data_IF_724658151739
#
_entry.id   IF_724658151739
#
_cell.length_a   1.000
_cell.length_b   1.000
_cell.length_c   1.000
_cell.angle_alpha   90.00
_cell.angle_beta   90.00
_cell.angle_gamma   90.00
#
_symmetry.space_group_name_H-M   'P 1'
#
loop_
_entity.id
_entity.type
_entity.pdbx_description
1 polymer ?
#
# COMPACT_ATOMS: atom_id res chain seq x y z
N UNK A 1 -6.29 -2.12 -72.37
CA UNK A 1 -6.91 -2.07 -70.40
C UNK A 1 -6.55 -2.75 -69.51
N UNK A 2 -5.57 -2.57 -68.44
CA UNK A 2 -4.99 -3.11 -67.46
C UNK A 2 -5.17 -2.94 -66.41
N UNK A 3 -5.83 -3.43 -65.46
CA UNK A 3 -6.26 -3.46 -64.19
C UNK A 3 -5.51 -3.54 -63.29
N UNK A 4 -4.57 -2.57 -62.44
CA UNK A 4 -3.74 -2.85 -61.43
C UNK A 4 -4.85 -2.80 -60.32
N UNK A 5 -4.76 -4.03 -59.33
CA UNK A 5 -5.66 -4.50 -58.60
C UNK A 5 -4.65 -4.45 -57.25
N UNK A 6 -5.18 -3.40 -56.55
CA UNK A 6 -4.49 -2.96 -55.12
C UNK A 6 -4.99 -3.22 -54.08
N UNK A 7 -4.20 -4.16 -53.57
CA UNK A 7 -4.60 -5.33 -52.71
C UNK A 7 -3.98 -4.45 -51.07
N UNK A 8 -4.95 -3.56 -50.01
CA UNK A 8 -4.55 -3.35 -48.94
C UNK A 8 -4.14 -4.39 -48.08
N UNK A 9 -2.97 -4.68 -47.61
CA UNK A 9 -2.51 -5.55 -46.87
C UNK A 9 -3.08 -4.88 -45.40
N UNK A 10 -4.09 -4.40 -44.40
CA UNK A 10 -4.49 -4.17 -42.97
C UNK A 10 -3.83 -5.14 -42.04
N UNK A 11 -2.50 -4.62 -41.70
CA UNK A 11 -1.90 -5.13 -40.60
C UNK A 11 -2.58 -4.94 -39.38
N UNK A 12 -3.30 -5.50 -39.15
CA UNK A 12 -4.05 -5.52 -37.31
C UNK A 12 -2.57 -5.62 -36.44
N UNK A 13 -2.24 -4.59 -35.68
CA UNK A 13 -0.84 -4.54 -34.99
C UNK A 13 -2.12 -5.15 -33.56
N UNK A 14 -1.70 -6.51 -33.37
CA UNK A 14 -2.12 -7.14 -32.11
C UNK A 14 -1.28 -6.32 -31.02
N UNK A 15 -2.05 -5.27 -29.93
CA UNK A 15 -1.21 -4.90 -28.98
C UNK A 15 -0.84 -6.14 -27.95
N UNK A 16 -0.46 -6.57 -27.97
CA UNK A 16 -0.13 -7.79 -26.56
C UNK A 16 -0.66 -7.08 -25.30
N UNK A 17 -1.60 -7.70 -24.62
CA UNK A 17 -2.01 -7.37 -23.23
C UNK A 17 -0.68 -7.29 -22.49
N UNK A 18 -0.63 -5.95 -21.90
CA UNK A 18 0.61 -5.56 -20.73
C UNK A 18 0.38 -6.71 -19.35
N UNK A 19 1.30 -7.63 -19.71
CA UNK A 19 1.00 -8.25 -18.06
C UNK A 19 1.06 -7.67 -16.90
N UNK A 20 -0.14 -7.35 -15.95
CA UNK A 20 0.45 -6.89 -14.38
C UNK A 20 1.06 -7.59 -13.98
N UNK A 21 2.19 -6.47 -13.32
CA UNK A 21 2.96 -7.37 -12.64
C UNK A 21 2.12 -7.78 -11.61
N UNK A 22 2.52 -8.62 -10.72
CA UNK A 22 1.89 -9.58 -9.29
C UNK A 22 3.26 -9.18 -8.35
N UNK A 23 2.42 -8.87 -7.07
CA UNK A 23 2.79 -8.09 -5.98
C UNK A 23 1.95 -9.52 -5.02
N UNK A 24 3.25 -9.84 -4.23
CA UNK A 24 2.34 -10.89 -3.16
C UNK A 24 2.35 -10.06 -2.15
N UNK A 25 1.17 -9.72 -1.45
CA UNK A 25 1.49 -9.13 0.16
C UNK A 25 1.67 -10.16 1.01
N UNK A 26 2.61 -10.40 2.00
CA UNK A 26 2.78 -10.54 2.77
C UNK A 26 1.59 -10.44 4.04
N UNK A 27 1.14 -10.94 5.44
CA UNK A 27 0.47 -10.91 6.00
C UNK A 27 0.60 -9.56 6.96
N UNK A 28 0.07 -8.60 6.85
CA UNK A 28 0.15 -7.14 7.37
C UNK A 28 0.49 -7.20 8.82
N UNK A 29 1.47 -6.56 9.46
CA UNK A 29 2.41 -6.90 11.11
C UNK A 29 1.11 -5.59 11.73
N UNK A 30 0.37 -5.71 12.52
CA UNK A 30 -0.85 -4.52 13.07
C UNK A 30 -0.36 -4.82 14.24
N UNK A 31 0.13 -3.55 15.33
CA UNK A 31 0.12 -2.95 16.26
C UNK A 31 -0.95 -1.99 16.71
N UNK A 32 -2.45 -2.12 17.12
CA UNK A 32 -3.38 -0.91 17.34
C UNK A 32 -4.03 -1.42 18.27
N UNK A 33 -3.57 -0.48 19.54
CA UNK A 33 -3.91 -0.53 20.89
C UNK A 33 -5.49 -0.77 20.75
N UNK A 34 -6.49 -1.26 21.80
CA UNK A 34 -7.58 -1.07 21.61
C UNK A 34 -8.48 -1.55 20.44
N UNK A 35 -7.80 -2.55 19.48
CA UNK A 35 -8.50 -3.13 18.37
C UNK A 35 -8.02 -4.44 18.34
N UNK A 36 -9.37 -5.05 17.74
CA UNK A 36 -8.82 -6.79 17.47
C UNK A 36 -7.93 -6.69 16.44
N UNK A 37 -6.47 -7.52 16.76
CA UNK A 37 -5.92 -7.67 15.89
C UNK A 37 -5.71 -8.05 14.58
N UNK A 38 -6.68 -9.42 14.43
CA UNK A 38 -7.10 -9.85 13.09
C UNK A 38 -7.64 -9.15 12.68
N UNK A 39 -8.94 -8.23 13.10
CA UNK A 39 -9.47 -6.92 11.97
C UNK A 39 -8.62 -6.14 11.61
N UNK A 40 -7.87 -5.88 12.57
CA UNK A 40 -6.96 -4.54 11.95
C UNK A 40 -6.27 -4.86 10.98
N UNK A 41 -5.45 -6.32 10.83
CA UNK A 41 -4.95 -6.91 9.90
C UNK A 41 -5.45 -7.39 8.56
N UNK A 42 -6.81 -7.36 8.77
CA UNK A 42 -7.72 -7.61 7.07
C UNK A 42 -8.00 -6.02 6.70
N UNK A 43 -8.39 -5.70 7.67
CA UNK A 43 -8.60 -3.99 6.89
C UNK A 43 -7.61 -3.50 6.38
N UNK A 44 -6.20 -3.33 6.74
CA UNK A 44 -5.05 -3.05 5.97
C UNK A 44 -4.69 -3.74 4.87
N UNK A 45 -4.86 -5.31 4.82
CA UNK A 45 -4.70 -5.90 3.73
C UNK A 45 -5.68 -5.88 2.58
N UNK A 46 -6.61 -5.80 2.81
CA UNK A 46 -7.92 -5.06 1.90
C UNK A 46 -7.53 -3.39 1.25
N UNK A 47 -7.16 -2.99 2.68
CA UNK A 47 -6.89 -1.14 1.87
C UNK A 47 -5.85 -1.17 0.95
N UNK A 48 -4.77 -2.58 1.10
CA UNK A 48 -3.64 -2.05 0.07
C UNK A 48 -3.89 -2.84 -1.10
N UNK A 49 -4.93 -4.07 -0.85
CA UNK A 49 -4.98 -4.86 -2.35
C UNK A 49 -6.05 -3.44 -3.29
N UNK A 50 -6.88 -3.01 -2.51
CA UNK A 50 -7.80 -2.13 -3.25
C UNK A 50 -6.93 -0.74 -4.10
N UNK A 51 -5.93 -0.38 -3.04
CA UNK A 51 -5.05 0.70 -3.69
C UNK A 51 -4.26 -0.01 -4.70
N UNK A 52 -3.47 -0.65 -4.33
CA UNK A 52 -2.62 -1.20 -5.26
C UNK A 52 -3.04 -2.14 -6.30
N UNK A 53 -4.37 -2.76 -7.03
CA UNK A 53 -5.05 -3.42 -7.76
C UNK A 53 -5.22 -2.29 -8.77
N UNK A 54 -5.02 -2.59 -10.02
CA UNK A 54 -5.09 -1.64 -11.27
C UNK A 54 -4.93 -2.63 -12.67
N UNK A 55 -4.97 -1.58 -13.87
CA UNK A 55 -4.38 -2.31 -14.89
C UNK A 55 -3.03 -2.70 -14.94
N UNK A 56 -2.24 -2.49 -14.24
CA UNK A 56 -0.62 -2.71 -14.16
C UNK A 56 -0.14 -3.52 -13.31
N UNK A 57 -1.14 -3.92 -12.56
CA UNK A 57 -0.49 -4.53 -10.83
C UNK A 57 -2.13 -4.89 -10.58
N UNK A 58 -1.71 -6.59 -10.21
CA UNK A 58 -2.27 -7.32 -9.22
C UNK A 58 -1.71 -7.77 -7.89
N UNK A 59 -2.64 -7.86 -6.94
CA UNK A 59 -2.33 -8.18 -5.66
C UNK A 59 -2.61 -9.75 -5.19
N UNK A 60 -1.75 -9.76 -4.83
CA UNK A 60 -2.16 -11.46 -4.05
C UNK A 60 -2.03 -11.85 -3.23
N UNK A 61 -2.51 -11.46 -1.85
CA UNK A 61 -2.49 -11.77 -0.24
C UNK A 61 -1.71 -13.26 -0.53
N UNK A 62 -1.18 -13.54 0.85
CA UNK A 62 -0.10 -14.58 1.04
C UNK A 62 -0.63 -14.94 2.60
N UNK A 63 -0.63 -16.28 2.53
CA UNK A 63 -0.76 -17.01 4.17
C UNK A 63 0.79 -16.67 5.30
N UNK A 64 1.68 -16.46 4.88
CA UNK A 64 2.83 -16.85 5.50
C UNK A 64 3.39 -15.73 6.47
N UNK A 65 3.39 -16.05 7.78
CA UNK A 65 3.75 -14.93 8.02
C UNK A 65 5.21 -14.63 8.28
N UNK A 66 5.97 -15.70 8.18
CA UNK A 66 7.26 -15.90 8.26
C UNK A 66 8.06 -14.80 7.26
N UNK A 67 8.60 -14.21 6.72
CA UNK A 67 9.30 -13.41 5.64
C UNK A 67 10.06 -14.91 5.11
N UNK A 68 10.76 -15.71 5.44
CA UNK A 68 11.35 -16.62 4.63
C UNK A 68 10.14 -17.35 3.92
N UNK A 69 9.09 -18.15 4.58
CA UNK A 69 8.11 -18.68 3.91
C UNK A 69 7.05 -17.59 2.93
N UNK A 70 7.40 -16.57 3.51
CA UNK A 70 6.17 -15.33 2.52
C UNK A 70 6.95 -15.14 0.87
N UNK A 71 8.06 -15.67 1.07
CA UNK A 71 9.25 -15.51 -0.13
C UNK A 71 9.09 -16.62 -0.84
N UNK A 72 8.71 -17.98 0.09
CA UNK A 72 8.24 -19.28 -0.90
C UNK A 72 7.58 -19.30 -1.54
N UNK A 73 6.13 -19.09 -0.59
CA UNK A 73 4.57 -18.83 -1.04
C UNK A 73 4.99 -17.78 -2.59
N UNK A 74 5.34 -16.59 -1.88
CA UNK A 74 5.82 -15.80 -3.50
C UNK A 74 6.27 -16.35 -4.49
N UNK A 75 7.04 -17.42 -4.67
CA UNK A 75 7.82 -17.79 -5.58
C UNK A 75 6.97 -19.22 -6.53
N UNK A 76 5.78 -19.67 -5.45
CA UNK A 76 5.09 -20.72 -6.27
C UNK A 76 3.78 -19.99 -6.77
N UNK A 77 3.45 -18.73 -5.68
CA UNK A 77 2.34 -17.91 -6.46
C UNK A 77 2.86 -16.97 -7.99
N UNK A 78 4.38 -17.25 -8.38
CA UNK A 78 4.96 -16.57 -9.48
C UNK A 78 4.63 -15.13 -9.37
N UNK A 79 4.76 -14.51 -8.16
CA UNK A 79 4.92 -13.39 -7.72
C UNK A 79 6.69 -12.88 -7.79
N UNK A 80 6.31 -11.81 -8.55
CA UNK A 80 8.21 -11.01 -8.71
C UNK A 80 8.94 -10.31 -7.55
N UNK A 81 7.34 -9.81 -6.93
CA UNK A 81 7.74 -9.25 -5.62
C UNK A 81 6.77 -9.46 -4.22
N UNK A 82 7.52 -9.29 -3.18
CA UNK A 82 6.88 -9.48 -2.36
C UNK A 82 7.11 -7.89 -1.17
N UNK A 83 5.64 -7.29 -0.51
CA UNK A 83 5.14 -6.56 0.33
C UNK A 83 5.24 -6.92 1.57
N UNK A 84 6.14 -6.70 2.31
CA UNK A 84 5.34 -6.80 3.75
C UNK A 84 4.95 -5.03 4.61
N UNK A 85 4.14 -5.14 5.29
CA UNK A 85 3.86 -3.77 6.05
C UNK A 85 3.97 -4.07 7.33
N UNK A 86 4.21 -3.19 8.11
CA UNK A 86 4.58 -3.09 9.36
C UNK A 86 3.33 -1.34 9.79
N UNK A 87 2.21 -1.63 10.44
CA UNK A 87 1.69 -0.64 11.35
C UNK A 87 1.15 -0.68 12.53
N UNK A 88 1.63 0.32 13.65
CA UNK A 88 1.83 0.50 14.36
C UNK A 88 1.11 1.93 15.20
N UNK A 89 -0.38 1.26 15.82
CA UNK A 89 -0.44 2.67 16.66
C UNK A 89 -0.15 3.49 18.12
N UNK A 90 -0.31 4.05 18.27
CA UNK A 90 0.40 4.36 19.72
C UNK A 90 -0.58 5.29 20.48
N UNK A 91 -0.82 5.48 21.37
CA UNK A 91 -1.66 6.83 22.37
C UNK A 91 -0.32 7.38 23.18
N UNK A 92 0.22 8.62 22.38
CA UNK A 92 0.04 9.42 23.38
C UNK A 92 -0.30 10.30 24.37
N UNK A 93 0.20 9.92 25.46
CA UNK A 93 -0.66 10.75 26.96
C UNK A 93 0.21 11.95 26.67
N UNK A 94 -0.65 13.52 26.89
CA UNK A 94 0.38 14.62 27.07
C UNK A 94 1.34 14.88 28.42
N UNK A 95 1.30 13.57 29.19
CA UNK A 95 2.31 13.34 30.21
C UNK A 95 3.37 12.99 30.18
N UNK A 96 4.32 12.73 29.30
CA UNK A 96 5.74 12.65 28.76
C UNK A 96 6.30 13.97 28.93
N UNK A 97 7.35 13.66 30.25
CA UNK A 97 8.51 14.69 30.33
C UNK A 97 9.47 15.19 29.75
N UNK A 98 9.89 16.25 30.16
CA UNK A 98 11.12 16.54 29.11
C UNK A 98 12.13 15.31 28.38
N UNK A 99 11.86 14.72 28.64
CA UNK A 99 13.10 13.12 28.69
C UNK A 99 12.69 12.64 27.05
N UNK A 100 11.20 12.89 26.85
CA UNK A 100 10.52 12.10 25.37
C UNK A 100 11.22 13.10 24.51
N UNK A 101 10.86 14.36 24.64
CA UNK A 101 11.34 15.33 23.49
C UNK A 101 12.64 15.12 22.85
N UNK A 102 13.90 15.01 23.36
CA UNK A 102 15.02 14.73 23.05
C UNK A 102 15.53 13.60 22.22
N UNK A 103 14.76 12.61 21.90
CA UNK A 103 14.63 11.46 21.29
C UNK A 103 13.50 11.68 19.93
N UNK A 104 12.70 12.55 19.83
CA UNK A 104 11.73 12.85 18.93
C UNK A 104 12.16 14.00 17.64
N UNK A 105 13.00 14.71 18.08
CA UNK A 105 14.06 15.36 17.49
C UNK A 105 14.79 15.24 16.02
N UNK A 106 15.30 13.60 15.96
CA UNK A 106 16.36 13.31 15.13
C UNK A 106 15.43 12.87 14.23
N UNK A 107 14.12 12.63 14.16
CA UNK A 107 13.36 11.57 12.89
C UNK A 107 12.26 12.72 12.28
N UNK A 108 12.65 14.02 11.93
CA UNK A 108 11.87 14.93 11.58
C UNK A 108 12.47 15.67 10.57
N UNK A 109 13.42 15.12 9.17
CA UNK A 109 13.56 15.59 8.13
C UNK A 109 13.13 15.08 6.93
N UNK A 110 11.40 14.62 7.03
CA UNK A 110 10.79 14.53 6.07
C UNK A 110 10.05 15.39 5.91
N UNK A 111 10.34 16.43 4.98
CA UNK A 111 9.09 17.58 4.94
C UNK A 111 8.48 17.31 3.85
N UNK A 112 7.11 17.29 4.00
CA UNK A 112 5.56 17.12 3.58
C UNK A 112 5.87 18.04 2.55
N UNK A 113 6.64 18.97 1.37
CA UNK A 113 6.04 19.64 1.36
C UNK A 113 5.67 19.42 -0.01
N UNK A 114 4.22 19.30 -0.52
CA UNK A 114 3.63 19.70 -1.87
C UNK A 114 4.20 18.88 -2.72
N UNK A 115 3.47 17.80 -3.40
CA UNK A 115 3.98 17.21 -4.95
C UNK A 115 2.25 17.02 -5.31
N UNK A 116 1.43 18.37 -5.55
CA UNK A 116 0.20 17.99 -6.31
C UNK A 116 0.66 17.87 -7.77
N UNK A 117 0.54 16.31 -8.00
CA UNK A 117 0.84 16.09 -9.54
C UNK A 117 0.65 14.37 -10.11
N UNK A 118 -0.15 13.57 -9.40
CA UNK A 118 -0.28 12.37 -10.18
C UNK A 118 -1.39 11.99 -10.01
N UNK A 119 -2.41 12.75 -10.74
CA UNK A 119 -3.97 12.46 -9.65
C UNK A 119 -4.94 11.50 -11.09
N UNK A 120 -4.24 11.18 -11.44
CA UNK A 120 -5.11 10.65 -13.13
C UNK A 120 -4.82 8.74 -13.33
N UNK A 121 -4.52 7.98 -12.39
CA UNK A 121 -4.00 6.55 -12.50
C UNK A 121 -4.84 5.48 -11.63
N UNK A 122 -5.25 6.69 -9.96
CA UNK A 122 -6.15 5.98 -9.04
C UNK A 122 -7.48 6.06 -9.42
N UNK A 123 -8.65 6.99 -9.86
CA UNK A 123 -9.56 7.24 -9.72
C UNK A 123 -10.80 6.45 -11.06
N UNK A 124 -10.47 5.17 -11.39
CA UNK A 124 -10.98 3.98 -11.93
C UNK A 124 -11.23 2.79 -11.26
N UNK A 125 -10.82 2.55 -10.33
CA UNK A 125 -10.88 1.16 -9.88
C UNK A 125 -11.92 1.00 -8.76
N UNK A 126 -12.90 0.31 -8.87
CA UNK A 126 -13.42 -0.80 -8.41
C UNK A 126 -14.77 0.18 -7.00
N UNK A 127 -16.11 0.76 -7.66
CA UNK A 127 -16.32 1.27 -6.58
C UNK A 127 -16.90 0.00 -5.59
N UNK A 128 -17.07 -1.25 -5.40
CA UNK A 128 -17.37 -1.64 -4.53
C UNK A 128 -15.85 -2.72 -3.68
N UNK A 129 -14.83 -2.85 -4.26
CA UNK A 129 -13.54 -3.12 -3.44
C UNK A 129 -14.00 -1.76 -2.89
N UNK A 130 -13.82 -0.82 -2.85
CA UNK A 130 -13.72 0.40 -2.26
C UNK A 130 -14.49 0.26 -0.87
N UNK A 131 -15.64 0.03 -1.24
CA UNK A 131 -16.29 -0.19 0.19
C UNK A 131 -16.29 -0.90 1.26
N UNK A 132 -15.59 -1.77 0.93
CA UNK A 132 -14.76 -2.88 2.20
C UNK A 132 -13.86 -2.55 2.56
N UNK A 133 -12.72 -1.32 1.87
CA UNK A 133 -11.28 -1.02 2.57
C UNK A 133 -11.94 0.23 3.16
N UNK A 134 -12.83 1.11 2.58
CA UNK A 134 -13.50 2.35 3.36
C UNK A 134 -14.00 1.75 4.66
N UNK A 135 -14.86 1.14 4.66
CA UNK A 135 -15.92 0.30 6.43
C UNK A 135 -14.65 -0.07 7.21
N UNK A 136 -13.94 -0.93 6.78
CA UNK A 136 -12.74 -1.41 7.91
C UNK A 136 -12.02 -0.22 7.87
N UNK A 137 -11.51 0.81 7.38
CA UNK A 137 -11.31 2.62 7.44
C UNK A 137 -12.16 2.82 8.64
N UNK A 138 -13.27 3.44 8.39
CA UNK A 138 -13.85 3.57 9.29
C UNK A 138 -13.89 3.02 10.46
N UNK A 139 -14.19 1.58 10.92
CA UNK A 139 -14.22 0.91 12.07
C UNK A 139 -12.75 1.41 12.91
N UNK A 140 -11.77 1.35 12.36
CA UNK A 140 -10.65 1.71 12.44
C UNK A 140 -10.64 3.08 13.00
N UNK A 141 -10.74 3.81 12.29
CA UNK A 141 -10.56 5.17 12.72
C UNK A 141 -11.76 5.30 13.75
N UNK A 142 -12.94 4.65 14.27
CA UNK A 142 -13.75 5.30 15.34
C UNK A 142 -13.01 4.79 16.60
N UNK A 143 -12.11 3.83 16.77
CA UNK A 143 -10.95 3.64 17.94
C UNK A 143 -9.89 5.16 18.20
N UNK A 144 -9.89 5.54 16.94
CA UNK A 144 -8.66 6.38 17.39
C UNK A 144 -8.75 7.87 18.23
N UNK A 145 -8.07 7.80 19.03
CA UNK A 145 -7.91 8.77 19.93
C UNK A 145 -6.94 10.13 19.23
N UNK A 146 -7.61 11.38 20.17
CA UNK A 146 -7.05 12.55 19.79
C UNK A 146 -5.29 12.12 20.49
N UNK A 147 -4.38 12.55 20.18
CA UNK A 147 -3.07 12.29 20.18
C UNK A 147 -2.69 10.91 19.88
N UNK A 148 -3.31 9.87 19.19
CA UNK A 148 -2.61 8.47 18.93
C UNK A 148 -1.83 9.08 17.39
N UNK A 149 -0.70 8.39 17.49
CA UNK A 149 0.29 8.57 16.47
C UNK A 149 0.34 6.93 15.59
N UNK A 150 0.02 7.10 14.41
CA UNK A 150 0.18 5.94 13.27
C UNK A 150 1.33 6.18 12.82
N UNK A 151 2.31 5.03 12.67
CA UNK A 151 2.74 4.85 12.21
C UNK A 151 2.82 3.73 11.01
N UNK A 152 3.20 3.85 9.79
CA UNK A 152 2.98 3.00 8.79
C UNK A 152 4.64 2.89 7.79
N UNK A 153 5.20 1.79 7.85
CA UNK A 153 6.49 1.08 7.36
C UNK A 153 5.48 0.19 6.43
N UNK A 154 6.63 0.04 5.07
CA UNK A 154 6.31 -1.06 4.08
C UNK A 154 8.11 -1.21 3.36
N UNK A 155 8.30 -2.49 2.95
CA UNK A 155 9.24 -3.26 2.21
C UNK A 155 8.71 -3.71 1.31
N UNK A 156 9.37 -3.59 0.22
CA UNK A 156 9.31 -4.27 -0.85
C UNK A 156 10.91 -5.43 -1.32
N UNK A 157 10.29 -6.24 -1.60
CA UNK A 157 11.59 -7.30 -1.64
C UNK A 157 11.09 -7.76 -3.32
N UNK A 158 12.83 -8.02 -3.78
CA UNK A 158 12.38 -9.29 -4.80
C UNK A 158 12.28 -10.43 -4.58
N UNK A 159 11.69 -11.34 -5.54
CA UNK A 159 11.79 -13.16 -5.47
C UNK A 159 13.11 -13.40 -4.45
N UNK A 160 14.08 -12.51 -4.82
CA UNK A 160 15.72 -13.22 -4.51
C UNK A 160 16.08 -12.68 -3.05
N UNK A 161 15.10 -11.59 -2.14
CA UNK A 161 15.16 -11.40 -1.07
C UNK A 161 15.88 -10.16 -1.14
N UNK A 162 16.57 -9.45 -2.31
CA UNK A 162 16.83 -8.19 -2.63
C UNK A 162 15.79 -6.26 -2.15
N UNK A 163 16.26 -6.35 -1.07
CA UNK A 163 15.19 -4.43 -1.11
C UNK A 163 15.31 -3.82 -1.92
N UNK A 164 13.95 -3.59 -2.47
CA UNK A 164 13.50 -3.10 -3.94
C UNK A 164 13.62 -1.47 -3.29
N UNK A 165 12.47 -1.18 -1.99
CA UNK A 165 11.84 0.10 -1.48
C UNK A 165 12.10 -0.14 -0.22
N UNK A 166 12.33 0.58 0.70
CA UNK A 166 11.51 0.67 2.16
C UNK A 166 11.49 2.28 2.30
N UNK A 167 10.35 2.59 3.10
CA UNK A 167 10.07 3.49 3.64
C UNK A 167 8.83 3.67 4.35
N UNK A 168 8.67 4.78 5.33
CA UNK A 168 8.01 5.22 6.56
C UNK A 168 7.09 6.45 6.91
N UNK A 169 6.03 6.14 7.13
CA UNK A 169 5.56 7.39 7.62
C UNK A 169 4.76 7.02 8.71
N UNK A 170 4.21 8.63 9.24
CA UNK A 170 3.63 8.64 10.79
C UNK A 170 2.57 9.80 10.42
N UNK A 171 1.36 9.36 10.79
CA UNK A 171 0.47 10.35 11.50
C UNK A 171 -0.01 10.75 13.04
N UNK A 172 0.03 11.82 13.12
CA UNK A 172 -0.77 12.06 14.29
C UNK A 172 -2.21 12.65 14.12
N UNK A 173 -3.12 12.17 15.08
CA UNK A 173 -4.57 12.45 15.18
C UNK A 173 -4.48 13.61 15.91
N UNK A 174 -5.66 14.53 15.28
CA UNK A 174 -5.65 15.98 15.68
C UNK A 174 -7.40 15.74 16.52
N UNK A 175 -8.00 14.90 15.97
CA UNK A 175 -9.51 14.77 16.64
C UNK A 175 -9.59 13.25 17.01
N UNK A 176 -10.63 13.02 17.80
CA UNK A 176 -11.43 11.39 18.28
C UNK A 176 -12.01 11.06 16.83
N UNK A 177 -11.68 10.03 16.38
CA UNK A 177 -12.20 9.32 15.02
C UNK A 177 -11.78 9.41 13.86
N UNK A 178 -10.47 10.12 13.99
CA UNK A 178 -9.70 10.41 12.84
C UNK A 178 -9.46 9.58 11.89
N UNK A 179 -9.10 9.43 10.49
CA UNK A 179 -9.05 8.30 9.58
C UNK A 179 -7.57 8.86 9.67
N UNK A 180 -6.52 7.96 10.24
CA UNK A 180 -4.68 8.05 9.91
C UNK A 180 -4.53 7.03 8.98
N UNK A 181 -5.31 5.92 8.98
CA UNK A 181 -4.65 4.89 7.89
C UNK A 181 -4.73 4.98 6.39
N UNK A 182 -5.67 5.55 5.84
CA UNK A 182 -6.37 5.90 4.95
C UNK A 182 -5.02 6.67 3.89
N UNK A 183 -4.92 7.92 4.33
CA UNK A 183 -4.02 8.70 3.34
C UNK A 183 -2.86 8.17 3.85
N UNK A 184 -2.04 7.08 5.33
CA UNK A 184 -0.92 6.46 5.22
C UNK A 184 -0.84 5.28 3.63
N UNK A 185 -1.69 4.60 3.66
CA UNK A 185 -1.35 3.48 2.86
C UNK A 185 -2.20 4.17 1.08
N UNK A 186 -2.78 5.21 0.82
CA UNK A 186 -2.82 5.55 -0.29
C UNK A 186 -1.46 6.11 -0.64
N UNK A 187 -0.35 7.11 -0.05
CA UNK A 187 0.55 7.91 -0.13
C UNK A 187 1.80 6.09 -0.26
N UNK A 188 1.69 5.25 0.29
CA UNK A 188 2.22 4.08 0.53
C UNK A 188 2.53 3.14 -1.08
N UNK A 189 1.17 3.19 -1.64
CA UNK A 189 0.61 2.58 -2.81
C UNK A 189 1.18 3.45 -4.03
N UNK A 190 0.44 4.79 -3.77
CA UNK A 190 1.42 5.23 -5.04
C UNK A 190 3.16 5.23 -5.00
N UNK A 191 3.70 5.26 -3.91
CA UNK A 191 5.39 5.44 -3.90
C UNK A 191 5.37 3.51 -4.76
N UNK A 192 4.64 2.60 -3.83
CA UNK A 192 5.07 1.54 -4.45
C UNK A 192 5.03 1.38 -5.99
N UNK A 193 3.47 1.77 -6.50
CA UNK A 193 3.00 1.98 -8.35
C UNK A 193 4.34 2.71 -8.94
N UNK A 194 4.83 3.44 -8.23
CA UNK A 194 5.86 4.27 -8.64
C UNK A 194 7.52 3.42 -8.84
N UNK A 195 7.57 2.35 -7.82
CA UNK A 195 8.81 1.64 -8.22
C UNK A 195 8.30 0.30 -9.18
N UNK A 196 7.19 -0.36 -9.05
CA UNK A 196 6.20 -1.37 -10.00
C UNK A 196 6.72 -1.51 -11.13
N UNK A 197 6.29 0.12 -11.92
CA UNK A 197 5.38 0.63 -12.96
C UNK A 197 6.50 0.97 -14.14
N UNK A 198 7.75 1.18 -13.67
CA UNK A 198 9.31 1.20 -13.84
C UNK A 198 9.51 0.69 -15.09
#
# INVERSE_FOLDING_TARGET
MVHLSFTISLAALLAAPRSSAPICLAPPSVQFAGSDPAQAMAAVTEMFKSYLTGPSLTVTPLTARLASQAREEARQAHCQIVLFVTATREHRSESGGALGRIAARAAVEGSWAAGVGAATVTKRVASWAAEGAARAAADLASTTKTHDELELSYRLESETGAVLKESKAKRKAKSDGEDLLTPLVEHAAEEIAAVVVK
#
